data_IF_929425615525
#
_entry.id   IF_929425615525
#
_cell.length_a   1.000
_cell.length_b   1.000
_cell.length_c   1.000
_cell.angle_alpha   90.00
_cell.angle_beta   90.00
_cell.angle_gamma   90.00
#
_symmetry.space_group_name_H-M   'P 1'
#
loop_
_entity.id
_entity.type
_entity.pdbx_description
1 polymer ?
#
# COMPACT_ATOMS: atom_id res chain seq x y z
N UNK A 1 82.32 21.40 27.90
CA UNK A 1 81.07 20.19 27.75
C UNK A 1 80.32 20.81 26.30
N UNK A 2 80.86 19.89 25.24
CA UNK A 2 80.17 19.82 24.14
C UNK A 2 78.51 19.59 24.06
N UNK A 3 77.66 20.16 23.89
CA UNK A 3 76.21 19.33 23.54
C UNK A 3 75.98 19.43 22.40
N UNK A 4 75.75 18.12 21.74
CA UNK A 4 75.62 17.47 20.95
C UNK A 4 73.96 17.63 20.49
N UNK A 5 73.78 18.50 19.44
CA UNK A 5 72.01 18.49 19.53
C UNK A 5 71.89 17.59 18.18
N UNK A 6 70.63 16.74 18.28
CA UNK A 6 70.50 15.63 17.40
C UNK A 6 69.23 16.71 16.84
N UNK A 7 69.57 16.46 15.30
CA UNK A 7 68.61 16.95 14.56
C UNK A 7 67.60 15.99 13.59
N UNK A 8 66.22 15.35 14.44
CA UNK A 8 65.14 14.80 14.13
C UNK A 8 64.86 15.30 12.82
N UNK A 9 65.11 14.29 11.88
CA UNK A 9 64.51 14.93 10.57
C UNK A 9 63.39 14.22 10.32
N UNK A 10 61.68 14.72 10.51
CA UNK A 10 60.67 13.95 10.28
C UNK A 10 60.08 14.02 8.97
N UNK A 11 60.63 12.32 7.97
CA UNK A 11 60.23 12.38 7.01
C UNK A 11 58.51 12.45 6.20
N UNK A 12 58.16 13.20 6.40
CA UNK A 12 56.42 12.96 6.02
C UNK A 12 56.24 12.26 4.45
N UNK A 13 55.93 11.03 5.30
CA UNK A 13 55.63 10.26 3.87
C UNK A 13 54.41 10.76 2.73
N UNK A 14 54.30 11.56 2.16
CA UNK A 14 53.01 11.79 1.47
C UNK A 14 52.33 10.72 0.34
N UNK A 15 51.48 9.61 1.34
CA UNK A 15 51.25 8.45 0.72
C UNK A 15 50.21 9.51 -0.55
N UNK A 16 50.35 9.70 -1.84
CA UNK A 16 49.66 10.01 -2.81
C UNK A 16 48.47 8.71 -2.69
N UNK A 17 47.51 8.75 -1.87
CA UNK A 17 46.23 8.13 -2.39
C UNK A 17 45.66 8.40 -3.25
N UNK A 18 45.17 7.25 -5.00
CA UNK A 18 45.04 7.58 -5.93
C UNK A 18 43.87 7.33 -5.51
N UNK A 19 42.79 8.25 -5.57
CA UNK A 19 41.07 8.48 -5.38
C UNK A 19 40.62 7.77 -6.53
N UNK A 20 40.51 6.11 -6.72
CA UNK A 20 39.66 5.97 -7.80
C UNK A 20 37.95 6.15 -7.73
N UNK A 21 38.37 7.28 -8.98
CA UNK A 21 37.31 7.64 -8.88
C UNK A 21 35.92 6.84 -9.70
N UNK A 22 34.87 6.08 -9.68
CA UNK A 22 34.42 5.62 -9.91
C UNK A 22 33.83 5.78 -11.53
N UNK A 23 33.99 4.91 -12.64
CA UNK A 23 33.70 5.46 -13.97
C UNK A 23 32.50 5.07 -14.13
N UNK A 24 31.46 6.23 -14.87
CA UNK A 24 30.02 6.23 -15.31
C UNK A 24 30.02 6.51 -16.28
N UNK A 25 28.88 5.36 -17.43
CA UNK A 25 28.63 6.09 -18.53
C UNK A 25 26.65 5.82 -18.16
N UNK A 26 26.86 6.41 -19.66
CA UNK A 26 25.01 6.49 -19.85
C UNK A 26 24.87 6.70 -21.59
N UNK A 27 23.46 6.08 -21.65
CA UNK A 27 22.62 6.16 -22.66
C UNK A 27 21.68 6.42 -22.77
N UNK A 28 20.87 7.38 -23.80
CA UNK A 28 19.59 7.75 -23.76
C UNK A 28 19.12 7.48 -24.88
N UNK A 29 17.63 7.45 -24.37
CA UNK A 29 16.56 6.75 -25.68
C UNK A 29 15.53 7.55 -25.96
N UNK A 30 15.12 8.30 -26.54
CA UNK A 30 13.61 9.56 -26.48
C UNK A 30 12.95 8.82 -27.82
N UNK A 31 11.82 9.07 -27.13
CA UNK A 31 10.59 8.58 -28.58
C UNK A 31 9.22 9.31 -28.32
N UNK A 32 8.62 9.52 -29.08
CA UNK A 32 7.65 10.28 -29.35
C UNK A 32 6.74 10.13 -30.26
N UNK A 33 5.47 9.47 -29.97
CA UNK A 33 4.33 9.27 -30.90
C UNK A 33 2.94 9.69 -30.41
N UNK A 34 2.30 10.45 -31.38
CA UNK A 34 1.13 10.43 -31.26
C UNK A 34 -0.18 9.46 -30.96
N UNK A 35 -0.99 9.22 -30.21
CA UNK A 35 -1.60 8.45 -29.49
C UNK A 35 -3.46 8.89 -29.31
N UNK A 36 -4.15 7.48 -30.05
CA UNK A 36 -5.37 7.78 -29.63
C UNK A 36 -5.82 8.12 -28.44
N UNK A 37 -6.90 8.47 -28.06
CA UNK A 37 -8.02 8.82 -26.48
C UNK A 37 -8.07 7.23 -26.23
N UNK A 38 -7.47 7.07 -24.64
CA UNK A 38 -7.65 5.53 -24.11
C UNK A 38 -7.05 4.91 -24.53
N UNK A 39 -5.66 5.23 -25.57
CA UNK A 39 -4.66 4.37 -25.81
C UNK A 39 -3.88 3.65 -24.35
N UNK A 40 -3.65 2.30 -24.76
CA UNK A 40 -2.60 1.64 -23.76
C UNK A 40 -1.29 2.01 -24.02
N UNK A 41 -0.91 2.12 -22.35
CA UNK A 41 0.77 2.62 -22.49
C UNK A 41 1.28 1.62 -21.32
N UNK A 42 2.22 0.51 -22.30
CA UNK A 42 2.85 -0.45 -21.27
C UNK A 42 4.12 -0.32 -21.28
N UNK A 43 4.39 -0.35 -19.77
CA UNK A 43 6.07 -0.19 -19.52
C UNK A 43 6.60 -1.22 -18.44
N UNK A 44 7.70 -2.26 -19.04
CA UNK A 44 8.01 -3.14 -18.33
C UNK A 44 9.96 -3.05 -17.83
N UNK A 45 9.73 -2.33 -17.00
CA UNK A 45 11.35 -2.34 -16.53
C UNK A 45 12.04 -3.01 -14.95
N UNK A 46 12.73 -2.78 -15.04
CA UNK A 46 13.85 -3.41 -13.70
C UNK A 46 14.70 -2.45 -13.07
N UNK A 47 15.36 -1.83 -12.17
CA UNK A 47 16.15 -2.09 -11.82
C UNK A 47 16.48 0.09 -11.77
N UNK A 48 15.21 0.50 -11.26
CA UNK A 48 15.03 2.13 -11.65
C UNK A 48 13.67 2.68 -11.67
N UNK A 49 13.59 3.82 -12.02
CA UNK A 49 12.46 4.34 -11.40
C UNK A 49 11.66 4.45 -13.34
N UNK A 50 9.77 4.77 -12.69
CA UNK A 50 9.38 4.87 -13.88
C UNK A 50 8.42 5.96 -12.83
N UNK A 51 9.15 7.04 -13.82
CA UNK A 51 8.23 9.05 -13.64
C UNK A 51 7.50 9.42 -14.55
N UNK A 52 6.23 9.38 -13.63
CA UNK A 52 5.21 9.43 -15.20
C UNK A 52 4.48 10.34 -14.90
N UNK A 53 4.70 11.13 -15.69
CA UNK A 53 3.63 12.56 -15.79
C UNK A 53 2.11 12.60 -16.72
N UNK A 54 1.23 12.86 -16.87
CA UNK A 54 -0.09 12.93 -17.21
C UNK A 54 0.12 14.41 -17.80
N UNK A 55 -0.20 14.93 -19.24
CA UNK A 55 -1.30 16.33 -19.70
C UNK A 55 -1.80 16.15 -20.54
N UNK A 56 -2.23 17.31 -21.33
CA UNK A 56 -3.47 17.50 -22.09
C UNK A 56 -3.15 17.29 -23.58
N UNK A 57 -1.77 16.69 -23.94
CA UNK A 57 -1.76 16.66 -25.50
C UNK A 57 -1.94 15.11 -25.69
N UNK A 58 -2.32 14.79 -26.93
CA UNK A 58 -2.76 13.42 -27.67
C UNK A 58 -1.01 12.58 -28.05
N UNK A 59 -0.63 12.77 -27.25
CA UNK A 59 0.86 12.19 -27.55
C UNK A 59 1.38 11.85 -26.03
N UNK A 60 2.46 10.49 -26.53
CA UNK A 60 3.10 9.61 -25.75
C UNK A 60 4.28 9.98 -25.76
N UNK A 61 5.21 10.75 -24.85
CA UNK A 61 6.81 10.82 -25.16
C UNK A 61 7.40 9.95 -23.49
N UNK A 62 8.56 9.54 -24.27
CA UNK A 62 9.18 8.30 -23.15
C UNK A 62 10.56 8.90 -23.64
N UNK A 63 11.44 9.04 -22.41
CA UNK A 63 12.84 9.14 -22.04
C UNK A 63 13.40 8.13 -21.14
N UNK A 64 14.24 7.58 -22.03
CA UNK A 64 14.99 6.62 -20.96
C UNK A 64 16.28 7.18 -20.69
N UNK A 65 16.71 6.61 -19.51
CA UNK A 65 18.16 7.07 -19.06
C UNK A 65 19.02 5.23 -18.32
N UNK A 66 19.96 5.11 -19.27
CA UNK A 66 20.51 4.08 -18.92
C UNK A 66 21.90 4.62 -18.18
N UNK A 67 21.98 3.69 -16.67
CA UNK A 67 22.94 4.42 -16.65
C UNK A 67 24.16 3.27 -15.66
N UNK A 68 25.29 3.36 -15.89
CA UNK A 68 26.04 2.07 -15.64
C UNK A 68 27.69 2.76 -15.07
N UNK A 69 27.68 2.49 -13.95
CA UNK A 69 28.59 2.87 -12.63
C UNK A 69 29.71 1.28 -12.59
N UNK A 70 30.78 1.45 -12.47
CA UNK A 70 31.88 0.64 -11.85
C UNK A 70 33.51 1.32 -11.93
N UNK A 71 34.40 -0.01 -12.35
CA UNK A 71 35.70 0.39 -11.95
C UNK A 71 36.75 0.33 -12.90
N UNK A 72 35.94 -0.35 -13.92
CA UNK A 72 36.17 -1.06 -15.49
C UNK A 72 35.63 -1.06 -16.43
N UNK A 73 36.05 0.19 -17.39
CA UNK A 73 35.90 0.87 -18.19
C UNK A 73 35.12 0.13 -19.53
N UNK A 74 35.75 -1.19 -19.54
CA UNK A 74 35.32 -2.11 -20.47
C UNK A 74 34.91 -3.09 -20.27
N UNK A 75 34.22 -3.35 -19.18
CA UNK A 75 33.20 -3.90 -17.75
C UNK A 75 31.95 -3.08 -18.36
N UNK A 76 32.08 -1.69 -17.70
CA UNK A 76 31.25 -0.73 -17.68
C UNK A 76 30.26 -0.72 -19.65
N UNK A 77 31.28 -0.60 -20.90
CA UNK A 77 30.93 -0.36 -21.74
C UNK A 77 29.81 -1.60 -22.09
N UNK A 78 30.66 -2.75 -21.95
CA UNK A 78 29.95 -4.08 -22.70
C UNK A 78 28.28 -4.46 -21.41
N UNK A 79 28.45 -3.75 -20.43
CA UNK A 79 27.18 -3.79 -19.56
C UNK A 79 26.50 -2.69 -20.39
N UNK A 80 26.47 -1.79 -20.56
CA UNK A 80 25.68 -0.64 -21.52
C UNK A 80 25.04 -1.25 -22.14
N UNK A 81 26.13 -1.73 -23.21
CA UNK A 81 25.73 -2.39 -24.81
C UNK A 81 24.89 -3.95 -24.54
N UNK A 82 24.89 -4.57 -23.21
CA UNK A 82 23.70 -5.46 -23.33
C UNK A 82 22.18 -5.14 -22.84
N UNK A 83 22.20 -3.65 -22.46
CA UNK A 83 20.89 -3.14 -21.92
C UNK A 83 20.37 -2.58 -23.17
N UNK A 84 19.18 -2.53 -23.69
CA UNK A 84 18.27 -2.29 -24.92
C UNK A 84 16.95 -1.75 -24.14
N UNK A 85 16.09 -1.22 -24.88
CA UNK A 85 14.33 -0.87 -24.38
C UNK A 85 14.35 -1.66 -25.99
N UNK A 86 13.30 -2.63 -26.21
CA UNK A 86 12.57 -2.59 -26.95
C UNK A 86 11.37 -1.65 -27.36
N UNK A 87 10.63 -1.40 -28.72
CA UNK A 87 9.59 -0.85 -28.68
C UNK A 87 8.48 -1.33 -29.39
N UNK A 88 7.09 -1.01 -29.69
CA UNK A 88 6.21 -1.42 -29.73
C UNK A 88 5.26 0.04 -30.01
N UNK A 89 5.36 0.92 -30.62
CA UNK A 89 4.81 2.23 -31.27
C UNK A 89 3.79 2.26 -32.14
N UNK A 90 2.54 2.61 -31.49
CA UNK A 90 1.41 2.47 -32.77
C UNK A 90 0.31 3.84 -31.92
N UNK A 91 -0.77 4.07 -32.63
CA UNK A 91 -1.83 5.08 -32.24
C UNK A 91 -2.41 4.71 -31.00
N UNK A 92 -2.98 3.20 -30.93
CA UNK A 92 -3.77 2.85 -29.84
C UNK A 92 -3.37 2.13 -28.90
N UNK A 93 -1.45 1.71 -29.24
CA UNK A 93 -0.56 0.95 -27.71
C UNK A 93 0.52 1.42 -28.11
N UNK A 94 1.28 1.93 -27.18
CA UNK A 94 2.61 2.04 -26.66
C UNK A 94 3.04 0.93 -25.84
N UNK A 95 4.16 -0.17 -26.47
CA UNK A 95 5.11 -0.82 -25.36
C UNK A 95 6.45 -0.13 -25.67
N UNK A 96 6.86 -0.09 -23.89
CA UNK A 96 8.44 0.09 -23.77
C UNK A 96 8.65 -0.83 -22.96
N UNK A 97 9.51 -2.32 -23.52
CA UNK A 97 9.96 -2.77 -22.51
C UNK A 97 11.77 -2.70 -22.00
N UNK A 98 11.99 -2.97 -20.65
CA UNK A 98 13.93 -3.09 -21.01
C UNK A 98 14.15 -4.73 -21.40
N UNK A 99 15.38 -4.73 -22.18
CA UNK A 99 16.11 -6.10 -22.61
C UNK A 99 16.99 -5.95 -22.24
N UNK A 100 18.10 -7.15 -21.07
CA UNK A 100 19.30 -7.36 -20.49
C UNK A 100 19.82 -8.87 -21.05
N UNK A 101 20.27 -8.67 -22.26
CA UNK A 101 20.68 -9.38 -22.87
C UNK A 101 21.80 -10.25 -21.71
N UNK A 102 22.26 -10.15 -20.88
CA UNK A 102 23.22 -11.17 -20.41
C UNK A 102 22.30 -12.05 -19.35
N UNK A 103 22.69 -13.46 -19.75
CA UNK A 103 21.87 -14.60 -18.99
C UNK A 103 22.38 -14.76 -17.21
N UNK A 104 22.08 -13.51 -16.50
CA UNK A 104 22.68 -13.66 -15.27
C UNK A 104 21.76 -13.00 -14.38
N UNK A 105 20.45 -12.38 -14.59
CA UNK A 105 19.54 -12.03 -13.77
C UNK A 105 19.77 -11.56 -12.60
N UNK A 106 19.17 -11.70 -11.45
CA UNK A 106 18.92 -11.10 -10.14
C UNK A 106 20.54 -11.15 -9.55
N UNK A 107 20.68 -12.38 -9.65
CA UNK A 107 22.44 -12.94 -9.05
C UNK A 107 23.46 -11.76 -8.94
N UNK A 108 23.33 -11.39 -10.59
CA UNK A 108 24.44 -10.37 -11.20
C UNK A 108 24.15 -8.90 -10.40
N UNK A 109 23.14 -8.58 -10.55
CA UNK A 109 22.78 -7.24 -9.94
C UNK A 109 23.32 -7.42 -8.30
N UNK A 110 23.35 -8.12 -7.61
CA UNK A 110 23.68 -8.03 -6.06
C UNK A 110 25.23 -8.17 -6.39
N UNK A 111 26.02 -8.80 -7.08
CA UNK A 111 27.36 -9.68 -6.87
C UNK A 111 28.20 -9.06 -8.13
N UNK A 112 27.70 -8.21 -8.73
CA UNK A 112 28.69 -7.43 -9.78
C UNK A 112 29.30 -6.67 -9.34
N UNK A 113 30.92 -5.90 -9.88
CA UNK A 113 31.04 -4.82 -9.68
C UNK A 113 30.86 -3.46 -10.08
N UNK A 114 29.78 -4.09 -11.26
CA UNK A 114 28.84 -2.76 -11.90
C UNK A 114 27.81 -2.76 -11.62
N UNK A 115 27.15 -1.64 -11.27
CA UNK A 115 25.75 -1.03 -10.72
C UNK A 115 24.94 -0.40 -12.33
N UNK A 116 24.14 -0.95 -12.30
CA UNK A 116 23.23 0.14 -13.30
C UNK A 116 21.87 0.39 -12.90
N UNK A 117 21.16 1.37 -13.55
CA UNK A 117 19.91 1.95 -13.50
C UNK A 117 19.41 2.42 -14.85
N UNK A 118 18.24 2.08 -14.45
CA UNK A 118 16.87 2.40 -15.72
C UNK A 118 16.15 3.24 -15.55
N UNK A 119 16.35 4.36 -15.54
CA UNK A 119 15.17 5.44 -15.27
C UNK A 119 14.30 5.43 -16.19
N UNK A 120 13.05 5.76 -16.31
CA UNK A 120 11.97 6.27 -17.29
C UNK A 120 11.32 7.72 -16.53
N UNK A 121 11.32 8.76 -17.79
CA UNK A 121 10.46 9.75 -17.89
C UNK A 121 9.50 9.55 -18.95
N UNK A 122 8.09 9.45 -18.19
CA UNK A 122 7.37 9.71 -19.34
C UNK A 122 6.23 10.38 -19.02
N UNK A 123 5.62 10.87 -20.09
CA UNK A 123 4.87 12.27 -20.37
C UNK A 123 3.70 11.11 -20.99
N UNK A 124 2.02 11.28 -21.05
CA UNK A 124 1.34 10.68 -21.14
C UNK A 124 -0.10 11.48 -21.21
N UNK A 125 -1.30 11.30 -21.98
CA UNK A 125 -2.67 12.07 -21.88
C UNK A 125 -2.76 10.98 -20.80
N UNK A 126 -3.89 11.79 -19.64
CA UNK A 126 -4.72 11.79 -18.52
C UNK A 126 -5.40 10.76 -19.06
N UNK A 127 -6.35 10.95 -20.22
CA UNK A 127 -7.39 9.68 -20.23
C UNK A 127 -6.98 8.11 -21.27
N UNK A 128 -5.79 8.14 -21.24
CA UNK A 128 -5.10 7.00 -21.89
C UNK A 128 -4.83 5.66 -20.28
N UNK A 129 -4.79 4.61 -20.50
CA UNK A 129 -4.86 3.49 -19.63
C UNK A 129 -3.47 3.19 -19.80
N UNK A 130 -2.86 2.99 -18.09
CA UNK A 130 -1.79 1.82 -18.23
C UNK A 130 -1.58 0.54 -17.81
N UNK A 131 -0.21 0.22 -18.10
CA UNK A 131 -0.28 -1.21 -17.58
C UNK A 131 1.54 -0.96 -17.14
N UNK A 132 1.95 -0.93 -15.85
CA UNK A 132 3.28 -0.99 -15.34
C UNK A 132 3.69 -1.72 -14.51
N UNK A 133 5.61 -1.95 -14.74
CA UNK A 133 5.50 -3.19 -14.38
C UNK A 133 6.93 -2.56 -13.93
N UNK A 134 7.30 -2.21 -12.66
CA UNK A 134 8.53 -2.02 -11.95
C UNK A 134 9.05 -2.65 -10.96
N UNK A 135 9.73 -3.95 -11.06
CA UNK A 135 11.16 -4.07 -10.15
C UNK A 135 11.98 -3.27 -9.87
N UNK A 136 12.62 -3.60 -8.37
CA UNK A 136 13.45 -2.35 -7.75
C UNK A 136 13.51 -0.99 -7.59
N UNK A 137 12.44 -0.62 -7.84
CA UNK A 137 12.42 0.83 -7.82
C UNK A 137 10.86 1.72 -7.62
N UNK A 138 11.03 2.93 -7.69
CA UNK A 138 9.84 3.53 -7.48
C UNK A 138 8.61 3.47 -8.79
N UNK A 139 7.83 3.76 -8.51
CA UNK A 139 6.85 4.08 -9.52
C UNK A 139 5.78 5.57 -9.00
N UNK A 140 6.30 6.56 -9.91
CA UNK A 140 5.56 7.87 -9.36
C UNK A 140 4.57 7.94 -10.86
N UNK A 141 3.18 8.47 -10.25
CA UNK A 141 2.30 8.87 -11.59
C UNK A 141 1.33 9.84 -10.71
N UNK A 142 1.45 10.92 -11.06
CA UNK A 142 0.47 12.26 -10.79
C UNK A 142 -0.99 11.97 -10.95
N UNK A 143 -1.31 11.51 -12.39
CA UNK A 143 -2.81 11.49 -11.89
C UNK A 143 -3.71 10.56 -13.23
N UNK A 144 -4.27 10.00 -13.54
CA UNK A 144 -5.00 8.91 -14.53
C UNK A 144 -6.69 8.93 -14.40
N UNK A 145 -7.48 9.20 -15.36
CA UNK A 145 -8.81 9.07 -16.09
C UNK A 145 -8.89 7.68 -16.49
N UNK A 146 -7.91 7.25 -17.28
CA UNK A 146 -8.10 6.01 -17.63
C UNK A 146 -7.75 4.85 -16.76
N UNK A 147 -7.61 3.86 -16.70
CA UNK A 147 -7.59 2.70 -15.87
C UNK A 147 -5.98 2.49 -15.80
N UNK A 148 -5.60 1.94 -14.26
CA UNK A 148 -4.19 1.80 -14.21
C UNK A 148 -4.42 0.32 -13.97
N UNK A 149 -3.20 -0.37 -14.17
CA UNK A 149 -2.86 -1.75 -13.90
C UNK A 149 -1.30 -1.59 -13.39
N UNK A 150 -0.99 -1.20 -12.24
CA UNK A 150 0.47 -1.21 -11.96
C UNK A 150 1.09 -2.48 -10.52
N UNK A 151 2.16 -3.04 -11.10
CA UNK A 151 3.26 -4.24 -10.47
C UNK A 151 4.32 -3.63 -10.09
N UNK A 152 4.85 -3.22 -9.01
CA UNK A 152 5.54 -2.94 -8.36
C UNK A 152 6.60 -3.78 -6.98
N UNK A 153 7.42 -5.00 -7.53
CA UNK A 153 7.99 -5.46 -6.61
C UNK A 153 9.36 -4.45 -5.72
N UNK A 154 9.55 -5.34 -4.56
CA UNK A 154 10.58 -4.13 -3.96
C UNK A 154 10.79 -2.96 -4.02
N UNK A 155 9.93 -2.27 -4.28
CA UNK A 155 9.98 -0.81 -4.85
C UNK A 155 9.36 -0.05 -3.73
N UNK A 156 8.68 1.15 -4.40
CA UNK A 156 7.60 1.76 -3.87
C UNK A 156 6.65 2.40 -4.51
N UNK A 157 5.30 2.82 -4.21
CA UNK A 157 4.39 2.91 -4.96
C UNK A 157 4.39 4.80 -4.58
N UNK A 158 4.41 5.84 -5.63
CA UNK A 158 3.64 7.47 -5.22
C UNK A 158 3.14 7.83 -6.12
N UNK A 159 1.94 7.22 -6.27
CA UNK A 159 0.51 7.92 -6.94
C UNK A 159 -0.28 8.82 -6.50
N UNK A 160 -0.46 10.07 -7.51
CA UNK A 160 -1.76 11.28 -6.98
C UNK A 160 -2.86 10.49 -7.28
N UNK A 161 -4.00 11.10 -8.20
CA UNK A 161 -4.63 10.48 -8.15
C UNK A 161 -5.23 9.63 -9.48
N UNK A 162 -6.36 8.48 -9.41
CA UNK A 162 -6.83 7.69 -10.07
C UNK A 162 -8.06 7.36 -9.99
N UNK A 163 -8.61 7.65 -10.99
CA UNK A 163 -10.19 8.24 -11.36
C UNK A 163 -10.90 7.30 -11.50
N UNK A 164 -10.79 5.67 -12.35
CA UNK A 164 -10.90 4.37 -13.51
C UNK A 164 -11.80 3.86 -11.76
N UNK A 165 -12.66 3.19 -12.10
CA UNK A 165 -13.51 3.23 -10.82
C UNK A 165 -12.75 1.33 -10.92
N UNK A 166 -12.29 0.85 -11.85
CA UNK A 166 -11.53 -0.75 -11.83
C UNK A 166 -10.07 -0.77 -12.13
N UNK A 167 -9.20 -0.08 -10.92
CA UNK A 167 -7.92 -0.37 -11.06
C UNK A 167 -7.20 -1.49 -10.31
N UNK A 168 -6.16 -1.75 -11.13
CA UNK A 168 -5.85 -3.29 -9.99
C UNK A 168 -4.19 -2.51 -10.11
N UNK A 169 -4.20 -2.43 -8.68
CA UNK A 169 -2.64 -2.33 -8.22
C UNK A 169 -2.15 -3.72 -7.56
N UNK A 170 -0.54 -4.36 -7.91
CA UNK A 170 0.03 -5.54 -7.07
C UNK A 170 1.25 -5.16 -6.74
N UNK A 171 1.30 -5.05 -5.38
CA UNK A 171 2.71 -5.16 -4.86
C UNK A 171 3.25 -5.40 -3.66
N UNK A 172 4.43 -6.08 -3.88
CA UNK A 172 5.21 -6.87 -2.86
C UNK A 172 6.39 -6.71 -2.48
N UNK A 173 6.67 -6.65 -0.91
CA UNK A 173 8.25 -5.82 -0.69
C UNK A 173 8.38 -4.43 -0.54
N UNK A 174 7.44 -3.85 -0.56
CA UNK A 174 7.53 -2.19 -0.61
C UNK A 174 7.25 -1.75 0.52
N UNK A 175 7.73 -0.35 0.43
CA UNK A 175 7.61 0.02 1.94
C UNK A 175 7.42 1.32 1.77
N UNK A 176 6.42 2.06 2.79
CA UNK A 176 6.21 3.78 2.71
C UNK A 176 4.97 4.33 1.43
N UNK A 177 4.67 3.22 0.84
CA UNK A 177 3.81 3.28 -0.79
C UNK A 177 2.80 4.30 -0.16
N UNK A 178 2.59 5.24 -1.12
CA UNK A 178 1.40 6.65 -0.93
C UNK A 178 0.45 6.66 -1.92
N UNK A 179 -1.02 6.79 -2.01
CA UNK A 179 -1.64 7.02 -3.17
C UNK A 179 -2.38 8.19 -2.45
N UNK A 180 -2.87 9.26 -2.93
CA UNK A 180 -3.79 10.70 -2.90
C UNK A 180 -5.10 10.20 -2.65
N UNK A 181 -5.61 9.90 -4.15
CA UNK A 181 -6.73 9.43 -4.47
C UNK A 181 -6.99 8.05 -4.91
N UNK A 182 -7.66 7.30 -5.50
CA UNK A 182 -8.49 5.84 -5.60
C UNK A 182 -10.02 5.85 -5.89
N UNK A 183 -10.54 6.00 -7.01
CA UNK A 183 -11.68 6.11 -6.89
C UNK A 183 -12.61 4.32 -6.64
N UNK A 184 -11.60 3.47 -7.37
CA UNK A 184 -11.80 2.28 -6.60
C UNK A 184 -10.93 1.29 -7.54
N UNK A 185 -11.25 0.13 -7.30
CA UNK A 185 -10.07 -1.28 -7.31
C UNK A 185 -9.72 -1.97 -6.64
N UNK A 186 -9.18 -3.50 -7.00
CA UNK A 186 -8.67 -4.21 -6.58
C UNK A 186 -7.11 -3.92 -6.17
N UNK A 187 -6.30 -4.39 -4.68
CA UNK A 187 -5.34 -3.98 -3.96
C UNK A 187 -5.17 -4.97 -3.73
N UNK A 188 -3.82 -6.17 -4.28
CA UNK A 188 -3.24 -6.84 -3.71
C UNK A 188 -1.61 -6.62 -3.40
N UNK A 189 -1.14 -6.79 -1.89
CA UNK A 189 -0.28 -6.43 -1.21
C UNK A 189 0.79 -7.41 -0.17
N UNK A 190 1.59 -7.78 -0.16
CA UNK A 190 2.19 -8.58 0.63
C UNK A 190 3.49 -8.09 1.01
N UNK A 191 3.55 -8.44 2.57
CA UNK A 191 5.00 -8.20 3.24
C UNK A 191 5.32 -6.41 3.05
N UNK A 192 4.13 -5.94 3.17
CA UNK A 192 4.13 -4.42 2.78
C UNK A 192 3.51 -3.48 3.92
N UNK A 193 3.99 -2.09 3.22
CA UNK A 193 3.27 -0.98 3.91
C UNK A 193 2.99 0.23 2.98
N UNK A 194 1.05 0.65 3.07
CA UNK A 194 0.81 1.52 2.28
C UNK A 194 -0.26 2.39 2.70
N UNK A 195 -0.30 3.78 2.71
CA UNK A 195 -1.35 4.53 2.92
C UNK A 195 -2.25 4.99 1.60
N UNK A 196 -3.25 5.49 1.77
CA UNK A 196 -4.50 5.75 0.90
C UNK A 196 -5.13 7.09 1.94
N UNK A 197 -4.99 8.20 0.70
CA UNK A 197 -5.45 9.71 1.87
C UNK A 197 -6.93 9.21 1.49
N UNK A 198 -7.34 9.28 0.45
CA UNK A 198 -9.06 9.22 0.29
C UNK A 198 -9.07 7.91 -0.88
N UNK A 199 -9.96 6.72 -0.75
CA UNK A 199 -10.82 6.25 -1.63
C UNK A 199 -12.48 6.00 -1.90
N UNK A 200 -12.69 5.44 -2.92
CA UNK A 200 -13.99 5.07 -2.87
C UNK A 200 -14.12 3.40 -2.50
N UNK A 201 -14.22 2.67 -3.55
CA UNK A 201 -14.19 1.08 -3.60
C UNK A 201 -13.30 0.56 -3.54
N UNK A 202 -12.87 0.08 -2.48
CA UNK A 202 -11.58 -0.89 -2.61
C UNK A 202 -11.67 -2.49 -2.23
N UNK A 203 -11.11 -3.32 -3.03
CA UNK A 203 -11.36 -4.78 -2.84
C UNK A 203 -9.71 -4.68 -2.16
N UNK A 204 -9.26 -5.04 -0.85
CA UNK A 204 -7.67 -5.76 -0.37
C UNK A 204 -7.90 -7.14 -0.38
N UNK A 205 -6.78 -7.57 -1.09
CA UNK A 205 -6.28 -8.50 -0.06
C UNK A 205 -4.44 -8.73 0.12
N UNK A 206 -4.50 -9.30 1.20
CA UNK A 206 -2.75 -8.31 1.95
C UNK A 206 -2.85 -9.68 2.78
N UNK A 207 -1.15 -9.94 2.80
CA UNK A 207 -0.98 -10.92 3.55
C UNK A 207 0.77 -9.97 4.57
N UNK A 208 0.98 -10.34 5.63
CA UNK A 208 1.74 -9.01 5.89
C UNK A 208 1.83 -7.96 6.06
N UNK A 209 0.87 -6.91 6.03
CA UNK A 209 0.92 -5.91 5.45
C UNK A 209 0.40 -4.77 6.31
N UNK A 210 0.81 -3.60 6.48
CA UNK A 210 -0.21 -2.74 6.81
C UNK A 210 -0.48 -1.33 6.80
N UNK A 211 -2.18 -1.91 5.86
CA UNK A 211 -3.02 -0.81 5.28
C UNK A 211 -3.55 0.01 6.15
N UNK A 212 -3.23 0.95 6.17
CA UNK A 212 -3.85 2.70 6.70
C UNK A 212 -5.04 3.66 5.05
N UNK A 213 -6.20 3.85 5.89
CA UNK A 213 -6.65 4.44 4.90
C UNK A 213 -7.39 5.45 5.81
N UNK A 214 -7.40 7.06 5.28
CA UNK A 214 -7.79 8.20 5.86
C UNK A 214 -9.04 8.34 5.83
N UNK A 215 -10.02 8.25 4.49
CA UNK A 215 -11.19 8.19 4.33
C UNK A 215 -11.32 7.43 3.15
N UNK A 216 -12.54 6.21 3.45
CA UNK A 216 -12.95 5.49 2.06
C UNK A 216 -14.54 5.45 2.19
N UNK A 217 -14.75 4.88 1.27
CA UNK A 217 -16.32 5.29 0.86
C UNK A 217 -17.02 3.02 1.14
N UNK A 218 -15.87 2.43 0.63
CA UNK A 218 -16.26 1.17 1.03
C UNK A 218 -15.00 0.21 0.66
N UNK A 219 -14.58 -0.45 2.02
CA UNK A 219 -13.26 -1.39 2.19
C UNK A 219 -14.16 -2.65 2.27
N UNK A 220 -14.08 -3.33 1.43
CA UNK A 220 -13.60 -5.49 1.77
C UNK A 220 -12.37 -5.51 1.93
N UNK A 221 -12.00 -6.41 2.65
CA UNK A 221 -10.48 -6.95 2.84
C UNK A 221 -10.71 -8.11 3.23
N UNK A 222 -9.57 -8.83 3.06
CA UNK A 222 -8.48 -10.24 3.23
C UNK A 222 -7.54 -9.84 3.84
N UNK A 223 -7.03 -9.60 5.24
CA UNK A 223 -5.57 -9.12 5.31
C UNK A 223 -5.60 -9.84 6.94
N UNK A 224 -4.69 -10.96 6.55
CA UNK A 224 -3.94 -11.78 7.54
C UNK A 224 -2.64 -11.41 8.04
N UNK A 225 -2.30 -11.38 9.28
CA UNK A 225 -1.22 -11.07 9.90
C UNK A 225 -0.33 -9.67 9.95
N UNK A 226 -1.64 -8.97 10.11
CA UNK A 226 -1.33 -7.42 9.61
C UNK A 226 -1.99 -6.47 10.75
N UNK A 227 -2.09 -4.91 9.90
CA UNK A 227 -2.70 -4.01 10.97
C UNK A 227 -3.57 -3.04 10.07
N UNK A 228 -4.64 -2.94 9.74
CA UNK A 228 -5.53 -2.32 8.98
C UNK A 228 -5.95 -1.21 9.97
N UNK A 229 -5.59 0.24 9.65
CA UNK A 229 -5.99 1.60 10.07
C UNK A 229 -6.97 2.01 9.13
N UNK A 230 -8.26 2.75 9.24
CA UNK A 230 -9.47 2.93 8.38
C UNK A 230 -10.08 4.04 9.12
N UNK A 231 -9.41 5.31 8.99
CA UNK A 231 -10.07 6.86 9.95
C UNK A 231 -11.13 6.78 9.77
N UNK A 232 -12.13 7.25 8.76
CA UNK A 232 -13.04 7.41 8.50
C UNK A 232 -13.90 6.87 7.08
N UNK A 233 -14.27 5.60 7.62
CA UNK A 233 -15.20 4.69 6.87
C UNK A 233 -16.77 4.49 6.69
N UNK A 234 -17.15 4.32 5.34
CA UNK A 234 -18.70 4.30 5.35
C UNK A 234 -19.32 2.70 5.23
N UNK A 235 -18.80 1.83 4.66
CA UNK A 235 -18.74 0.50 4.50
C UNK A 235 -17.66 -0.33 4.88
N UNK A 236 -17.22 -0.93 6.05
CA UNK A 236 -16.00 -2.06 5.97
C UNK A 236 -16.73 -3.39 6.16
N UNK A 237 -16.00 -4.58 5.42
CA UNK A 237 -16.24 -5.78 5.34
C UNK A 237 -15.10 -6.38 5.12
N UNK A 238 -15.11 -7.68 5.96
CA UNK A 238 -14.11 -8.51 5.55
C UNK A 238 -13.21 -9.50 6.82
N UNK A 239 -12.16 -10.39 6.26
CA UNK A 239 -11.60 -11.38 7.22
C UNK A 239 -10.48 -10.81 7.19
N UNK A 240 -9.94 -11.44 8.85
CA UNK A 240 -8.51 -11.46 8.70
C UNK A 240 -8.04 -11.98 10.07
N UNK A 241 -6.71 -12.72 10.00
CA UNK A 241 -6.35 -13.74 10.67
C UNK A 241 -5.01 -12.79 12.08
N UNK A 242 -4.61 -13.26 12.64
CA UNK A 242 -4.09 -12.37 13.22
C UNK A 242 -3.77 -10.67 13.74
N UNK A 243 -5.20 -10.07 12.94
CA UNK A 243 -5.27 -8.87 12.37
C UNK A 243 -5.50 -7.92 13.73
N UNK A 244 -4.53 -6.65 13.68
CA UNK A 244 -5.14 -5.41 14.05
C UNK A 244 -6.06 -4.59 13.43
N UNK A 245 -6.83 -4.78 13.63
CA UNK A 245 -8.03 -3.69 13.21
C UNK A 245 -7.73 -2.07 14.21
N UNK A 246 -8.05 -0.86 13.37
CA UNK A 246 -8.88 0.12 13.88
C UNK A 246 -8.82 1.08 13.32
N UNK A 247 -10.52 1.49 13.83
CA UNK A 247 -11.28 2.57 12.65
C UNK A 247 -11.48 3.63 13.74
N UNK A 248 -11.48 4.71 13.10
CA UNK A 248 -11.59 6.23 14.01
C UNK A 248 -13.73 6.32 13.72
N UNK A 249 -13.99 6.64 12.52
CA UNK A 249 -15.29 6.40 12.36
C UNK A 249 -15.79 5.94 11.56
N UNK A 250 -17.07 4.89 12.06
CA UNK A 250 -17.44 4.20 11.31
C UNK A 250 -19.30 4.64 10.68
N UNK A 251 -19.72 5.28 9.28
CA UNK A 251 -20.83 5.29 9.04
C UNK A 251 -22.09 4.84 8.62
N UNK A 252 -21.44 3.64 7.99
CA UNK A 252 -22.92 2.82 7.42
C UNK A 252 -23.16 1.16 7.82
N UNK A 253 -21.91 0.58 8.12
CA UNK A 253 -22.06 -0.83 8.03
C UNK A 253 -20.84 -1.45 8.61
N UNK A 254 -21.00 -2.07 9.24
CA UNK A 254 -19.51 -3.50 9.76
C UNK A 254 -20.24 -5.12 9.09
N UNK A 255 -19.06 -5.58 8.48
CA UNK A 255 -19.03 -7.29 9.13
C UNK A 255 -17.82 -7.98 9.20
N UNK A 256 -17.48 -8.00 9.76
CA UNK A 256 -15.88 -8.93 10.38
C UNK A 256 -16.36 -10.26 10.77
N UNK A 257 -15.00 -11.00 10.70
CA UNK A 257 -14.45 -12.05 10.72
C UNK A 257 -13.13 -12.53 10.88
N UNK A 258 -13.16 -12.49 12.43
CA UNK A 258 -11.59 -12.30 13.32
C UNK A 258 -10.85 -13.31 13.86
N UNK A 259 -10.43 -13.76 13.84
CA UNK A 259 -9.02 -14.78 14.45
C UNK A 259 -7.79 -14.28 15.55
N UNK A 260 -7.69 -14.56 16.08
CA UNK A 260 -6.48 -14.07 17.21
C UNK A 260 -6.01 -12.33 16.49
N UNK A 261 -6.70 -11.83 17.04
CA UNK A 261 -6.41 -10.52 16.67
C UNK A 261 -7.08 -9.64 17.77
N UNK A 262 -7.40 -7.99 17.42
CA UNK A 262 -8.05 -6.95 18.14
C UNK A 262 -8.46 -6.34 17.27
N UNK A 263 -10.01 -5.69 18.15
CA UNK A 263 -11.19 -4.84 17.13
C UNK A 263 -11.33 -3.61 17.89
N UNK A 264 -10.75 -2.38 17.22
CA UNK A 264 -11.13 -1.36 18.03
C UNK A 264 -11.91 -0.02 17.16
N UNK A 265 -12.76 0.33 17.59
CA UNK A 265 -13.73 1.15 16.56
C UNK A 265 -13.70 2.05 17.56
N UNK A 266 -13.11 2.99 17.91
CA UNK A 266 -13.67 4.96 17.67
C UNK A 266 -15.12 5.17 18.26
N UNK A 267 -15.54 5.03 16.94
CA UNK A 267 -16.75 5.67 16.95
C UNK A 267 -17.89 5.33 16.02
N UNK A 268 -18.90 4.51 16.68
CA UNK A 268 -19.76 4.21 15.21
C UNK A 268 -21.14 5.31 15.74
N UNK A 269 -21.38 5.84 14.14
CA UNK A 269 -22.27 6.71 14.10
C UNK A 269 -23.91 6.50 14.08
N UNK A 270 -24.40 7.48 14.34
CA UNK A 270 -26.10 6.95 14.50
C UNK A 270 -26.54 6.14 12.94
N UNK A 271 -26.04 6.98 12.07
CA UNK A 271 -26.43 6.32 10.85
C UNK A 271 -26.22 5.13 10.71
N UNK A 272 -25.15 4.12 11.18
CA UNK A 272 -24.88 3.00 11.15
C UNK A 272 -26.03 2.10 11.23
N UNK A 273 -26.67 1.27 10.17
CA UNK A 273 -27.56 0.71 9.88
C UNK A 273 -27.20 -0.97 10.59
N UNK A 274 -26.39 -1.40 10.90
CA UNK A 274 -25.59 -2.82 11.06
C UNK A 274 -24.08 -2.87 11.60
N UNK A 275 -23.67 -3.77 12.60
CA UNK A 275 -22.77 -4.05 12.90
C UNK A 275 -22.79 -5.63 13.15
N UNK A 276 -22.11 -6.64 12.38
CA UNK A 276 -21.83 -7.67 12.84
C UNK A 276 -20.34 -8.17 13.08
N UNK A 277 -20.11 -8.97 14.24
CA UNK A 277 -18.93 -9.35 14.30
C UNK A 277 -18.61 -10.84 14.47
N UNK A 278 -18.39 -11.90 14.20
CA UNK A 278 -17.83 -13.42 14.69
C UNK A 278 -16.16 -13.00 14.88
N UNK A 279 -15.98 -13.54 16.08
CA UNK A 279 -14.34 -13.48 16.47
C UNK A 279 -14.22 -14.52 17.31
N UNK A 280 -13.27 -15.10 17.33
CA UNK A 280 -12.29 -16.03 18.30
C UNK A 280 -11.05 -15.22 18.45
N UNK A 281 -10.15 -15.76 19.75
CA UNK A 281 -9.19 -14.76 20.62
C UNK A 281 -9.14 -13.38 19.95
N UNK A 282 -10.22 -12.84 20.41
CA UNK A 282 -9.81 -11.22 19.92
C UNK A 282 -11.05 -10.53 20.72
N UNK A 283 -10.16 -9.85 21.11
CA UNK A 283 -10.56 -8.45 21.68
C UNK A 283 -11.21 -6.86 20.80
N UNK A 284 -12.53 -6.78 21.79
CA UNK A 284 -13.50 -6.05 20.79
C UNK A 284 -13.84 -4.71 21.90
N UNK A 285 -13.61 -3.75 20.97
CA UNK A 285 -13.66 -2.15 21.33
C UNK A 285 -14.47 -1.44 20.97
N UNK A 286 -15.82 -0.85 21.30
CA UNK A 286 -16.88 -0.40 20.59
C UNK A 286 -17.01 0.86 21.14
N UNK A 287 -16.77 1.92 20.34
CA UNK A 287 -17.46 3.12 21.22
C UNK A 287 -18.43 3.77 20.37
N UNK A 288 -19.47 3.66 21.45
CA UNK A 288 -20.94 3.89 20.77
C UNK A 288 -21.65 5.74 20.92
N UNK A 289 -22.10 5.93 19.81
CA UNK A 289 -22.42 7.49 19.89
C UNK A 289 -24.14 7.41 20.88
N UNK A 290 -23.79 8.72 21.30
CA UNK A 290 -25.00 8.30 22.37
C UNK A 290 -26.76 8.52 21.68
N UNK A 291 -26.47 8.77 20.77
CA UNK A 291 -27.69 9.36 19.65
C UNK A 291 -27.98 7.85 18.66
N UNK A 292 -26.79 6.65 18.86
CA UNK A 292 -27.11 5.76 18.01
C UNK A 292 -28.55 4.72 18.83
N UNK A 293 -29.47 4.45 17.86
CA UNK A 293 -29.96 3.62 18.05
C UNK A 293 -30.55 1.74 17.77
N UNK A 294 -29.64 0.64 18.74
CA UNK A 294 -29.98 -0.32 17.86
C UNK A 294 -30.48 -1.53 18.96
N UNK A 295 -30.80 -2.26 18.06
CA UNK A 295 -31.06 -3.89 19.35
C UNK A 295 -29.77 -4.38 18.96
N UNK A 296 -30.04 -5.43 19.88
CA UNK A 296 -28.30 -6.27 20.12
C UNK A 296 -28.68 -7.25 20.58
N UNK A 297 -27.50 -8.44 19.67
CA UNK A 297 -27.52 -9.69 20.32
C UNK A 297 -26.53 -10.21 20.28
N UNK A 298 -25.53 -9.90 21.57
CA UNK A 298 -23.93 -10.84 21.83
C UNK A 298 -24.12 -12.12 22.67
N UNK A 299 -23.64 -13.17 22.06
CA UNK A 299 -22.97 -14.52 22.51
C UNK A 299 -21.74 -14.70 22.39
N UNK A 300 -21.67 -14.89 23.91
CA UNK A 300 -19.92 -14.89 24.49
C UNK A 300 -19.54 -16.09 24.82
N UNK A 301 -18.76 -17.08 24.30
CA UNK A 301 -18.11 -18.78 25.28
C UNK A 301 -16.99 -18.39 25.56
N UNK A 302 -16.50 -18.22 26.78
CA UNK A 302 -15.37 -17.67 27.16
C UNK A 302 -14.97 -16.46 27.49
N UNK A 303 -15.68 -15.33 27.40
CA UNK A 303 -15.94 -14.25 27.23
C UNK A 303 -16.78 -13.26 28.06
N UNK A 304 -16.40 -12.32 28.36
CA UNK A 304 -17.57 -10.89 28.64
C UNK A 304 -17.67 -10.37 28.43
N UNK A 305 -18.85 -9.46 28.67
CA UNK A 305 -19.24 -8.35 28.15
C UNK A 305 -19.24 -6.81 29.77
N UNK A 306 -18.07 -6.01 28.74
CA UNK A 306 -17.94 -5.26 29.86
C UNK A 306 -18.93 -3.51 28.89
N UNK A 307 -20.29 -3.00 29.90
CA UNK A 307 -20.44 -1.87 29.11
C UNK A 307 -20.53 -0.99 30.19
N UNK A 308 -20.48 0.34 29.89
CA UNK A 308 -20.98 1.94 30.15
C UNK A 308 -22.28 2.08 30.11
N UNK A 309 -22.62 1.45 29.12
CA UNK A 309 -23.78 2.15 28.65
C UNK A 309 -25.18 1.45 29.52
N UNK A 310 -25.92 2.18 29.37
CA UNK A 310 -27.49 1.68 30.06
C UNK A 310 -28.22 0.57 28.80
N UNK A 311 -27.82 -0.44 28.65
CA UNK A 311 -28.25 -1.17 28.20
C UNK A 311 -29.90 -1.78 28.71
N UNK A 312 -30.68 -2.10 27.95
CA UNK A 312 -32.23 -2.68 28.24
C UNK A 312 -32.09 -3.95 27.48
N UNK A 313 -31.75 -4.95 28.89
CA UNK A 313 -31.71 -6.17 28.81
C UNK A 313 -33.47 -6.92 28.09
N UNK A 314 -33.86 -7.80 27.52
CA UNK A 314 -34.84 -7.97 27.44
C UNK A 314 -34.47 -9.60 27.49
N UNK A 315 -33.02 -9.79 27.41
CA UNK A 315 -32.25 -11.61 28.31
C UNK A 315 -31.21 -11.09 28.27
N UNK A 316 -31.09 -12.01 29.71
CA UNK A 316 -29.64 -12.09 30.23
C UNK A 316 -29.45 -13.68 30.22
N UNK A 317 -29.07 -14.05 30.10
CA UNK A 317 -28.31 -15.42 30.71
C UNK A 317 -26.86 -15.59 31.14
N UNK A 318 -26.67 -16.01 31.83
CA UNK A 318 -24.73 -16.81 32.07
C UNK A 318 -25.27 -18.21 32.87
N UNK A 319 -24.51 -18.97 31.75
CA UNK A 319 -24.58 -20.44 32.20
C UNK A 319 -23.25 -20.68 31.70
N UNK A 320 -22.22 -21.68 33.01
CA UNK A 320 -21.42 -21.56 32.88
C UNK A 320 -19.81 -20.59 31.91
N UNK A 321 -19.81 -21.34 31.00
CA UNK A 321 -18.47 -20.51 30.26
C UNK A 321 -19.51 -19.51 29.05
N UNK A 322 -20.62 -19.72 29.10
CA UNK A 322 -21.52 -18.77 27.67
C UNK A 322 -22.73 -17.65 28.88
N UNK A 323 -22.42 -16.78 28.21
CA UNK A 323 -22.94 -15.53 28.49
C UNK A 323 -23.73 -14.91 27.08
N UNK A 324 -24.89 -14.80 27.23
CA UNK A 324 -26.11 -14.35 26.10
C UNK A 324 -26.52 -13.17 26.32
N UNK A 325 -26.62 -12.21 25.59
CA UNK A 325 -26.97 -10.68 26.34
C UNK A 325 -28.17 -10.38 25.09
N UNK A 326 -29.54 -10.22 25.03
CA UNK A 326 -30.35 -9.35 24.26
C UNK A 326 -31.15 -8.16 24.58
N UNK A 327 -31.13 -7.20 23.61
CA UNK A 327 -32.45 -5.87 23.86
C UNK A 327 -31.69 -4.91 22.89
N UNK A 328 -31.89 -3.64 23.77
CA UNK A 328 -32.01 -2.30 22.98
C UNK A 328 -31.55 -1.72 23.65
N UNK A 329 -30.66 -0.60 22.87
CA UNK A 329 -29.82 0.39 23.62
C UNK A 329 -31.05 1.64 22.57
N UNK A 330 -31.25 2.96 23.57
CA UNK A 330 -31.95 3.97 22.78
C UNK A 330 -33.08 3.85 21.92
N UNK A 331 -34.19 2.95 22.94
CA UNK A 331 -34.71 2.39 21.83
C UNK A 331 -35.61 3.55 20.74
N UNK A 332 -36.02 3.37 19.51
CA UNK A 332 -36.46 4.35 18.44
C UNK A 332 -37.41 3.47 17.41
N UNK A 333 -38.11 4.46 16.47
CA UNK A 333 -38.64 3.96 15.14
C UNK A 333 -37.57 3.64 14.05
N UNK A 334 -36.52 3.86 14.21
CA UNK A 334 -35.25 3.16 13.56
C UNK A 334 -34.36 1.83 14.06
N UNK A 335 -34.41 0.69 13.54
CA UNK A 335 -33.51 -0.32 13.53
C UNK A 335 -32.79 -0.77 13.07
N UNK A 336 -31.35 -0.48 13.96
CA UNK A 336 -30.19 -0.51 13.51
C UNK A 336 -29.62 -1.80 14.34
N UNK A 337 -28.73 -2.82 13.89
CA UNK A 337 -28.69 -4.10 14.65
C UNK A 337 -27.03 -3.94 15.34
N UNK A 338 -26.90 -4.38 16.38
CA UNK A 338 -25.56 -5.09 17.19
C UNK A 338 -25.48 -6.24 17.54
N UNK A 339 -25.17 -7.27 16.50
CA UNK A 339 -24.51 -8.93 16.66
C UNK A 339 -23.24 -9.04 16.69
N UNK A 340 -22.71 -9.55 17.66
CA UNK A 340 -21.50 -10.17 18.19
C UNK A 340 -21.59 -11.21 18.17
N UNK A 341 -20.62 -12.49 18.21
CA UNK A 341 -20.24 -14.11 18.77
C UNK A 341 -18.85 -13.71 18.85
N UNK A 342 -18.47 -14.27 20.27
CA UNK A 342 -17.26 -14.27 20.36
C UNK A 342 -16.66 -15.45 21.07
N UNK A 343 -15.83 -15.98 20.70
CA UNK A 343 -15.08 -17.18 21.62
C UNK A 343 -13.65 -16.53 22.15
N UNK A 344 -13.42 -16.72 23.64
CA UNK A 344 -12.37 -16.44 24.06
C UNK A 344 -11.81 -14.83 24.16
N UNK A 345 -13.24 -13.76 23.97
CA UNK A 345 -12.83 -12.42 23.82
C UNK A 345 -13.51 -11.62 24.90
N UNK A 346 -13.31 -10.24 25.48
CA UNK A 346 -13.80 -9.36 26.16
C UNK A 346 -14.21 -8.34 25.35
N UNK A 347 -15.86 -7.87 25.19
CA UNK A 347 -16.63 -6.75 24.33
C UNK A 347 -16.50 -6.11 25.43
N UNK A 348 -16.39 -4.58 25.08
CA UNK A 348 -16.06 -3.58 25.55
C UNK A 348 -17.00 -2.45 24.87
N UNK A 349 -18.40 -2.24 25.38
CA UNK A 349 -19.14 -1.29 24.71
C UNK A 349 -18.97 -0.16 25.87
N UNK A 350 -18.52 0.78 25.13
CA UNK A 350 -18.30 2.48 25.66
C UNK A 350 -19.09 3.93 24.96
N UNK A 351 -19.58 4.51 25.66
CA UNK A 351 -19.76 5.79 24.94
C UNK A 351 -18.85 6.42 24.81
N UNK A 352 -19.05 7.36 23.37
CA UNK A 352 -17.61 8.18 22.93
C UNK A 352 -18.23 9.32 24.30
N UNK A 353 -17.01 9.65 24.41
CA UNK A 353 -16.88 11.08 24.91
C UNK A 353 -16.29 12.19 24.10
N UNK A 354 -17.06 13.18 24.03
CA UNK A 354 -17.00 13.97 23.13
C UNK A 354 -15.54 15.29 23.56
#
# INVERSE_FOLDING_TARGET
MKFFKHSLIFLFLLGSGTIIQGQERIKKIHKEIEVNKGALIEIDNSFGDLNITSWDQDKVVIDVLITVKGRNSKKIQKKLNSIDVSFLLSPEKVVAETKINEGWGLTWFFFSSEKYRIDYTIKLPKTNSVDLTNDYGTIRLNRLEGKANISCDFGKLIIGELFADNNILAFDYTSNSSIEYIKGGTITADFSDFEIEKAGEIELNADYTNASFNSIETLIFKNDFGKLIANNVGALKGTGDYLTLKCGVLNKLLSLDNEFGSINIKQIQPSVESVIINAEYTDIKLGIDKNWSFDYEIDLEYGDLSSSLALDHSIMKKISFQNYFKGTFNPSNTISTLNITSEFGIVKLNPVIQ
#
